data_IF_438501249864
#
_entry.id   IF_438501249864
#
_cell.length_a   1.000
_cell.length_b   1.000
_cell.length_c   1.000
_cell.angle_alpha   90.00
_cell.angle_beta   90.00
_cell.angle_gamma   90.00
#
_symmetry.space_group_name_H-M   'P 1'
#
loop_
_entity.id
_entity.type
_entity.pdbx_description
1 polymer ?
#
# COMPACT_ATOMS: atom_id res chain seq x y z
N UNK A 1 -8.90 1.72 54.47
CA UNK A 1 -9.74 2.27 53.52
C UNK A 1 -9.28 1.80 52.14
N UNK A 2 -9.85 1.11 51.63
CA UNK A 2 -9.07 1.08 50.09
C UNK A 2 -9.72 1.92 49.34
N UNK A 3 -8.70 2.08 48.71
CA UNK A 3 -9.41 2.99 47.56
C UNK A 3 -9.77 2.17 46.18
N UNK A 4 -10.82 2.58 46.21
CA UNK A 4 -11.73 2.18 44.21
C UNK A 4 -10.92 2.26 43.81
N UNK A 5 -10.36 2.15 42.55
CA UNK A 5 -10.05 2.16 41.39
C UNK A 5 -11.21 2.32 40.51
N UNK A 6 -12.10 3.85 40.06
CA UNK A 6 -12.67 4.03 38.98
C UNK A 6 -12.49 3.22 37.92
N UNK A 7 -13.00 2.56 37.25
CA UNK A 7 -13.26 2.22 35.70
C UNK A 7 -12.88 3.32 34.78
N UNK A 8 -11.65 4.22 34.58
CA UNK A 8 -11.02 4.74 33.56
C UNK A 8 -10.57 3.60 32.84
N UNK A 9 -11.28 2.83 31.90
CA UNK A 9 -10.84 2.50 30.97
C UNK A 9 -9.86 3.28 29.84
N UNK A 10 -8.87 3.18 29.80
CA UNK A 10 -7.95 4.25 28.73
C UNK A 10 -7.91 3.40 27.17
N UNK A 11 -8.75 4.50 26.71
CA UNK A 11 -9.52 3.82 25.32
C UNK A 11 -7.96 4.38 24.43
N UNK A 12 -8.11 3.86 23.86
CA UNK A 12 -7.02 4.45 22.45
C UNK A 12 -7.13 4.90 21.95
N UNK A 13 -6.71 5.91 21.13
CA UNK A 13 -6.80 7.20 20.95
C UNK A 13 -7.59 6.58 19.12
N UNK A 14 -7.09 5.58 18.75
CA UNK A 14 -7.39 5.71 17.15
C UNK A 14 -8.69 4.77 17.70
N UNK A 15 -9.12 3.76 18.16
CA UNK A 15 -10.50 2.91 18.86
C UNK A 15 -11.38 4.36 18.87
N UNK A 16 -11.16 5.33 19.69
CA UNK A 16 -11.77 6.47 19.67
C UNK A 16 -12.22 7.35 18.62
N UNK A 17 -11.23 7.55 17.54
CA UNK A 17 -11.11 8.60 16.54
C UNK A 17 -12.17 7.75 15.75
N UNK A 18 -11.91 6.07 15.68
CA UNK A 18 -12.87 5.51 14.71
C UNK A 18 -14.08 5.16 14.85
N UNK A 19 -14.14 5.15 16.40
CA UNK A 19 -16.20 5.44 16.65
C UNK A 19 -16.78 6.29 15.96
N UNK A 20 -15.88 7.55 16.82
CA UNK A 20 -16.50 8.93 16.97
C UNK A 20 -16.38 9.00 14.62
N UNK A 21 -15.59 8.80 13.82
CA UNK A 21 -15.60 9.93 12.41
C UNK A 21 -15.91 8.32 11.69
N UNK A 22 -15.76 7.08 12.14
CA UNK A 22 -16.18 6.12 11.14
C UNK A 22 -16.91 5.09 11.67
N UNK A 23 -18.04 5.22 12.37
CA UNK A 23 -19.13 4.39 13.05
C UNK A 23 -19.94 3.68 12.25
N UNK A 24 -19.71 3.73 10.70
CA UNK A 24 -20.02 2.85 9.75
C UNK A 24 -19.54 2.70 8.62
N UNK A 25 -19.67 2.16 7.91
CA UNK A 25 -19.10 1.92 6.30
C UNK A 25 -19.65 2.94 5.43
N UNK A 26 -18.90 4.17 5.36
CA UNK A 26 -19.54 4.93 4.31
C UNK A 26 -20.11 5.13 2.87
N UNK A 27 -20.16 5.85 2.12
CA UNK A 27 -20.44 5.87 0.84
C UNK A 27 -18.50 6.06 0.02
N UNK A 28 -18.79 5.22 -0.67
CA UNK A 28 -17.35 4.79 -0.91
C UNK A 28 -16.77 6.28 -1.55
N UNK A 29 -17.45 7.00 -2.07
CA UNK A 29 -16.34 8.47 -2.22
C UNK A 29 -16.18 9.70 -1.33
N UNK A 30 -17.04 8.97 0.11
CA UNK A 30 -16.66 9.85 1.12
C UNK A 30 -15.65 9.34 2.29
N UNK A 31 -15.24 7.83 2.01
CA UNK A 31 -14.28 7.03 2.80
C UNK A 31 -12.72 7.85 2.91
N UNK A 32 -12.42 8.69 1.82
CA UNK A 32 -11.09 9.46 2.08
C UNK A 32 -11.06 10.89 3.46
N UNK A 33 -12.19 11.57 2.96
CA UNK A 33 -12.95 12.32 4.34
C UNK A 33 -13.13 11.94 5.37
N UNK A 34 -13.21 10.47 5.55
CA UNK A 34 -13.90 9.88 6.74
C UNK A 34 -12.25 9.85 7.72
N UNK A 35 -11.53 8.96 6.96
CA UNK A 35 -10.59 8.77 7.39
C UNK A 35 -9.11 10.33 7.77
N UNK A 36 -9.78 11.14 6.91
CA UNK A 36 -8.92 12.42 7.20
C UNK A 36 -9.29 12.68 8.60
N UNK A 37 -10.70 12.84 8.61
CA UNK A 37 -11.07 13.04 10.23
C UNK A 37 -10.67 12.06 11.10
N UNK A 38 -10.56 10.73 10.83
CA UNK A 38 -9.80 9.97 12.12
C UNK A 38 -7.81 10.24 12.20
N UNK A 39 -7.93 10.62 11.36
CA UNK A 39 -6.66 11.20 11.45
C UNK A 39 -6.40 12.77 12.28
N UNK A 40 -7.35 13.35 12.14
CA UNK A 40 -7.10 14.54 13.28
C UNK A 40 -7.89 14.70 14.16
N UNK A 41 -8.51 13.85 15.05
CA UNK A 41 -9.10 13.42 15.71
C UNK A 41 -8.43 12.84 16.38
N UNK A 42 -6.59 11.95 16.17
CA UNK A 42 -6.24 11.28 16.82
C UNK A 42 -5.16 12.72 17.73
N UNK A 43 -5.29 13.76 17.40
CA UNK A 43 -4.66 14.71 17.69
C UNK A 43 -3.23 14.75 17.37
N UNK A 44 -2.44 15.77 18.26
CA UNK A 44 -0.65 15.83 18.65
C UNK A 44 0.15 14.64 18.95
N UNK A 45 -0.83 13.61 19.66
CA UNK A 45 -0.22 12.39 19.15
C UNK A 45 0.39 11.61 18.91
N UNK A 46 0.19 11.84 17.18
CA UNK A 46 0.87 11.26 16.00
C UNK A 46 2.43 12.25 16.27
N UNK A 47 2.39 13.38 16.69
CA UNK A 47 3.64 14.36 16.62
C UNK A 47 5.21 14.32 17.21
N UNK A 48 4.92 12.83 18.03
CA UNK A 48 5.82 11.92 18.16
C UNK A 48 6.62 10.62 17.14
N UNK A 49 6.43 11.04 15.66
CA UNK A 49 7.91 10.23 15.22
C UNK A 49 8.22 11.28 14.23
N UNK A 50 8.52 12.61 13.92
CA UNK A 50 8.95 13.30 12.63
C UNK A 50 10.15 12.98 12.70
N UNK A 51 10.67 11.62 12.43
CA UNK A 51 12.60 10.82 11.89
C UNK A 51 12.19 10.90 10.49
N UNK A 52 11.10 10.05 10.36
CA UNK A 52 11.28 8.84 8.73
C UNK A 52 10.82 10.24 7.77
N UNK A 53 9.37 10.94 7.73
CA UNK A 53 9.27 11.69 6.87
C UNK A 53 9.96 12.28 5.82
N UNK A 54 11.60 12.91 6.36
CA UNK A 54 12.30 13.65 5.77
C UNK A 54 12.98 13.18 4.20
N UNK A 55 12.75 11.48 4.49
CA UNK A 55 13.79 10.67 3.11
C UNK A 55 12.47 10.55 2.06
N UNK A 56 10.52 10.86 2.60
CA UNK A 56 10.13 10.41 1.20
C UNK A 56 10.02 11.81 0.17
N UNK A 57 10.59 13.18 0.98
CA UNK A 57 9.85 14.34 0.39
C UNK A 57 11.08 14.28 -0.82
N UNK A 58 12.27 14.06 -0.40
CA UNK A 58 13.84 13.88 -1.21
C UNK A 58 13.76 12.71 -2.09
N UNK A 59 12.69 11.67 -2.47
CA UNK A 59 12.39 10.93 -3.15
C UNK A 59 11.24 10.44 -3.79
N UNK A 60 10.60 11.32 -4.40
CA UNK A 60 9.56 12.20 -4.68
C UNK A 60 8.10 11.21 -4.43
N UNK A 61 8.25 10.66 -3.57
CA UNK A 61 6.99 10.04 -2.54
C UNK A 61 5.44 11.10 -2.54
N UNK A 62 4.54 10.67 -2.04
CA UNK A 62 3.43 12.01 -1.79
C UNK A 62 3.63 11.83 -0.32
N UNK A 63 3.44 13.04 0.34
CA UNK A 63 3.25 13.86 1.53
C UNK A 63 2.52 12.64 2.93
N UNK A 64 3.44 12.60 3.70
CA UNK A 64 2.73 11.72 4.73
C UNK A 64 2.44 12.86 6.20
N UNK A 65 1.60 11.76 6.66
CA UNK A 65 1.39 12.64 8.31
C UNK A 65 1.84 11.99 9.35
N UNK A 66 2.75 11.00 9.08
CA UNK A 66 3.56 10.90 10.17
C UNK A 66 2.95 9.59 10.89
N UNK A 67 1.57 8.69 10.22
CA UNK A 67 1.27 7.58 11.09
C UNK A 67 1.88 6.63 10.54
N UNK A 68 2.16 5.91 11.71
CA UNK A 68 2.66 3.96 11.94
C UNK A 68 2.08 3.13 10.92
N UNK A 69 2.63 2.26 10.55
CA UNK A 69 2.50 0.99 9.37
C UNK A 69 1.29 0.26 10.72
N UNK A 70 1.51 0.22 11.78
CA UNK A 70 1.06 -0.68 12.86
C UNK A 70 -0.77 0.22 12.80
N UNK A 71 -0.96 1.39 13.06
CA UNK A 71 -1.92 2.05 13.06
C UNK A 71 -2.33 2.11 11.49
N UNK A 72 -1.84 2.19 10.66
CA UNK A 72 -2.70 1.72 9.44
C UNK A 72 -3.03 0.42 9.07
N UNK A 73 -2.59 -0.83 9.98
CA UNK A 73 -3.09 -1.96 9.34
C UNK A 73 -4.63 -2.20 10.09
N UNK A 74 -4.18 -1.76 11.83
CA UNK A 74 -5.48 -1.56 12.35
C UNK A 74 -6.76 -0.87 12.12
N UNK A 75 -6.35 0.42 11.18
CA UNK A 75 -7.41 0.44 10.06
C UNK A 75 -8.22 0.25 8.63
N UNK A 76 -6.93 -0.46 8.52
CA UNK A 76 -7.92 -1.62 7.29
C UNK A 76 -8.37 -2.85 8.06
N UNK A 77 -7.95 -3.06 9.54
CA UNK A 77 -8.67 -4.24 9.74
C UNK A 77 -10.21 -3.71 9.99
N UNK A 78 -9.90 -2.61 10.95
CA UNK A 78 -11.08 -2.13 11.01
C UNK A 78 -12.39 -1.85 9.91
N UNK A 79 -11.78 -1.35 8.65
CA UNK A 79 -12.46 -0.68 8.06
C UNK A 79 -13.23 -2.71 6.82
N UNK A 80 -12.78 -3.59 6.81
CA UNK A 80 -12.77 -5.10 6.19
C UNK A 80 -13.72 -5.16 7.82
N UNK A 81 -13.73 -5.21 8.76
CA UNK A 81 -14.70 -5.35 10.05
C UNK A 81 -15.92 -5.00 9.77
N UNK A 82 -16.20 -3.84 9.75
CA UNK A 82 -17.48 -3.00 9.09
C UNK A 82 -17.63 -3.31 8.28
N UNK A 83 -17.27 -3.62 7.09
CA UNK A 83 -17.71 -4.22 5.86
C UNK A 83 -18.43 -5.54 5.72
N UNK A 84 -18.02 -6.36 6.67
CA UNK A 84 -18.62 -7.97 6.52
C UNK A 84 -20.19 -7.70 5.99
N UNK A 85 -20.42 -8.47 5.05
CA UNK A 85 -21.18 -9.19 4.34
C UNK A 85 -21.48 -7.82 3.07
N UNK A 86 -20.55 -7.05 2.70
CA UNK A 86 -20.93 -5.72 1.82
C UNK A 86 -19.73 -5.27 1.49
N UNK A 87 -18.72 -6.11 1.60
CA UNK A 87 -17.46 -5.88 0.72
C UNK A 87 -17.02 -5.11 -0.79
N UNK A 88 -17.98 -5.99 -1.34
CA UNK A 88 -18.22 -4.69 -2.68
C UNK A 88 -18.28 -3.36 -3.01
N UNK A 89 -19.12 -3.08 -1.93
CA UNK A 89 -19.26 -1.46 -1.51
C UNK A 89 -17.56 -1.07 -0.71
N UNK A 90 -16.64 -1.98 0.17
CA UNK A 90 -15.46 -1.12 0.31
C UNK A 90 -14.72 -0.99 -0.85
N UNK A 91 -14.72 -1.98 -1.56
CA UNK A 91 -13.84 -2.19 -2.51
C UNK A 91 -13.75 -0.88 -3.94
N UNK A 92 -15.37 -0.36 -3.92
CA UNK A 92 -15.36 0.85 -4.62
C UNK A 92 -15.01 2.08 -4.31
N UNK A 93 -14.43 2.11 -2.86
CA UNK A 93 -13.72 3.07 -2.19
C UNK A 93 -12.47 3.03 -2.50
N UNK A 94 -11.68 2.58 -3.35
CA UNK A 94 -10.28 2.25 -3.14
C UNK A 94 -9.88 2.93 -4.39
N UNK A 95 -10.23 3.31 -5.37
CA UNK A 95 -10.16 4.21 -6.44
C UNK A 95 -9.77 5.76 -5.96
N UNK A 96 -10.80 5.98 -4.95
CA UNK A 96 -10.91 7.06 -4.19
C UNK A 96 -9.77 7.22 -3.35
N UNK A 97 -9.27 6.21 -2.59
CA UNK A 97 -8.30 6.24 -1.93
C UNK A 97 -6.89 6.66 -2.66
N UNK A 98 -6.78 5.78 -3.34
CA UNK A 98 -5.52 5.72 -4.39
C UNK A 98 -5.65 7.57 -4.80
N UNK A 99 -6.45 7.39 -5.83
CA UNK A 99 -6.52 8.67 -6.52
C UNK A 99 -6.43 10.38 -5.42
N UNK A 100 -7.24 10.43 -4.57
CA UNK A 100 -7.26 11.67 -3.50
C UNK A 100 -6.04 11.79 -2.40
N UNK A 101 -5.65 10.71 -2.25
CA UNK A 101 -4.71 10.16 -1.00
C UNK A 101 -3.22 10.59 -0.61
N UNK A 102 -2.89 11.14 -0.02
CA UNK A 102 -1.78 11.30 0.55
C UNK A 102 -0.88 9.60 0.80
N UNK A 103 0.54 9.48 1.17
CA UNK A 103 0.81 8.11 1.44
C UNK A 103 -0.16 7.26 2.35
N UNK A 104 -0.56 7.51 3.62
CA UNK A 104 -1.67 6.65 4.36
C UNK A 104 -2.99 5.83 3.38
N UNK A 105 -3.82 7.22 2.67
CA UNK A 105 -4.82 6.53 2.03
C UNK A 105 -4.02 5.41 0.99
N UNK A 106 -3.10 5.54 0.23
CA UNK A 106 -2.56 4.61 -0.41
C UNK A 106 -2.49 2.98 -0.20
N UNK A 107 -1.26 3.58 0.95
CA UNK A 107 -1.32 2.58 2.26
C UNK A 107 -1.94 1.66 2.31
N UNK A 108 -3.50 1.96 2.76
CA UNK A 108 -4.75 1.76 3.23
C UNK A 108 -5.23 0.79 2.07
N UNK A 109 -5.20 1.44 0.66
CA UNK A 109 -6.24 0.65 -0.34
C UNK A 109 -4.93 -0.07 -0.72
N UNK A 110 -3.34 -0.05 -0.60
CA UNK A 110 -2.95 -1.40 -0.96
C UNK A 110 -3.39 -2.49 0.00
N UNK A 111 -3.65 -2.17 1.39
CA UNK A 111 -3.92 -3.30 2.19
C UNK A 111 -5.49 -4.11 1.89
N UNK A 112 -6.58 -2.89 1.08
CA UNK A 112 -7.87 -3.22 1.11
C UNK A 112 -7.39 -4.13 -0.23
N UNK A 113 -6.89 -4.09 -1.08
CA UNK A 113 -6.71 -5.13 -2.02
C UNK A 113 -6.06 -5.83 -2.03
N UNK A 114 -5.34 -6.03 -0.88
CA UNK A 114 -4.41 -7.58 -0.57
C UNK A 114 -5.56 -8.22 0.50
N UNK A 115 -6.26 -7.47 1.09
CA UNK A 115 -7.33 -7.99 1.98
C UNK A 115 -8.68 -9.07 1.34
N UNK A 116 -9.45 -8.09 0.48
CA UNK A 116 -10.77 -8.14 0.52
C UNK A 116 -10.49 -9.18 -0.90
N UNK A 117 -11.83 -10.09 -0.95
CA UNK A 117 -12.20 -11.46 -2.02
C UNK A 117 -12.15 -10.72 -3.12
N UNK A 118 -11.45 -11.37 -4.43
CA UNK A 118 -11.74 -11.08 -5.40
C UNK A 118 -13.16 -11.32 -6.13
N UNK A 119 -14.28 -11.55 -5.68
CA UNK A 119 -15.48 -11.49 -6.14
C UNK A 119 -15.74 -10.11 -5.82
N UNK A 120 -15.04 -9.53 -4.99
CA UNK A 120 -15.68 -8.10 -4.02
C UNK A 120 -14.81 -7.62 -5.17
N UNK A 121 -13.37 -7.18 -5.64
CA UNK A 121 -12.36 -6.38 -6.42
C UNK A 121 -13.19 -6.77 -7.69
N UNK A 122 -14.28 -7.67 -8.14
CA UNK A 122 -15.02 -7.87 -9.42
C UNK A 122 -13.54 -8.37 -10.45
N UNK A 123 -12.33 -8.75 -10.32
CA UNK A 123 -11.28 -9.07 -11.22
C UNK A 123 -10.23 -9.53 -10.27
N UNK A 124 -8.97 -10.35 -10.58
CA UNK A 124 -8.19 -10.57 -10.05
C UNK A 124 -7.50 -9.19 -9.56
N UNK A 125 -6.91 -9.77 -8.25
CA UNK A 125 -6.38 -8.38 -7.74
C UNK A 125 -4.95 -7.76 -8.10
N UNK A 126 -4.23 -8.66 -8.78
CA UNK A 126 -2.76 -7.70 -9.75
C UNK A 126 -4.05 -6.81 -10.56
N UNK A 127 -4.60 -7.81 -11.69
CA UNK A 127 -5.31 -6.68 -12.34
C UNK A 127 -6.51 -5.34 -11.85
N UNK A 128 -7.06 -5.38 -10.52
CA UNK A 128 -7.10 -4.54 -10.26
C UNK A 128 -6.19 -3.23 -9.64
N UNK A 129 -4.89 -3.95 -9.00
CA UNK A 129 -4.33 -2.84 -9.04
C UNK A 129 -3.62 -2.22 -9.96
N UNK A 130 -3.81 -2.53 -11.33
CA UNK A 130 -3.05 -1.87 -12.47
C UNK A 130 -3.87 -0.87 -12.87
N UNK A 131 -5.56 -1.27 -12.60
CA UNK A 131 -6.25 -0.26 -13.24
C UNK A 131 -6.20 1.41 -12.02
N UNK A 132 -5.35 1.32 -10.56
CA UNK A 132 -4.96 2.44 -10.13
C UNK A 132 -3.73 3.19 -10.70
N UNK A 133 -3.00 2.72 -11.41
CA UNK A 133 -1.41 3.18 -12.33
C UNK A 133 -1.76 4.11 -13.47
N UNK A 134 -2.98 4.48 -13.32
CA UNK A 134 -3.21 4.92 -14.87
C UNK A 134 -2.76 6.30 -15.00
N UNK A 135 -2.26 7.68 -13.79
CA UNK A 135 -1.22 8.37 -13.48
C UNK A 135 -0.21 8.52 -12.97
N UNK A 136 0.69 9.17 -12.77
CA UNK A 136 1.86 8.88 -12.38
C UNK A 136 1.47 9.25 -10.66
N UNK A 137 2.26 8.04 -10.08
CA UNK A 137 1.62 8.22 -8.36
C UNK A 137 3.02 8.13 -7.80
N UNK A 138 4.29 8.09 -8.30
CA UNK A 138 5.15 7.44 -8.09
C UNK A 138 5.53 6.05 -8.00
N UNK A 139 6.80 6.01 -7.18
CA UNK A 139 7.37 4.49 -7.30
C UNK A 139 7.25 3.70 -5.84
N UNK A 140 7.22 4.68 -4.61
CA UNK A 140 7.22 3.81 -3.45
C UNK A 140 5.65 3.16 -3.08
N UNK A 141 4.37 4.32 -3.49
CA UNK A 141 3.16 3.65 -3.36
C UNK A 141 2.78 2.82 -4.62
N UNK A 142 3.72 1.90 -5.00
CA UNK A 142 3.28 1.14 -6.13
C UNK A 142 4.14 -0.24 -5.56
N UNK A 143 5.22 0.65 -4.73
CA UNK A 143 5.99 -1.15 -4.18
C UNK A 143 5.35 -1.32 -2.99
N UNK A 144 4.86 -0.11 -2.20
CA UNK A 144 4.05 -0.53 -0.75
C UNK A 144 2.76 -1.96 -1.17
N UNK A 145 2.28 -1.13 -2.11
CA UNK A 145 0.65 -1.88 -2.68
C UNK A 145 1.41 -3.44 -3.05
N UNK A 146 1.69 -3.81 -3.98
CA UNK A 146 2.89 -4.53 -4.47
C UNK A 146 3.10 -5.53 -3.28
N UNK A 147 3.84 -4.93 -2.63
CA UNK A 147 4.50 -5.63 -1.35
C UNK A 147 3.31 -6.19 -0.40
N UNK A 148 2.30 -5.63 0.03
CA UNK A 148 1.00 -5.68 0.64
C UNK A 148 0.46 -7.00 0.18
N UNK A 149 -0.13 -6.60 -1.44
CA UNK A 149 -0.68 -8.10 -2.27
C UNK A 149 0.37 -9.43 -1.88
N UNK A 150 1.31 -9.18 -2.28
CA UNK A 150 2.00 -10.24 -2.15
C UNK A 150 1.97 -10.84 -0.48
N UNK A 151 2.47 -9.85 0.29
CA UNK A 151 2.40 -10.67 1.92
C UNK A 151 1.06 -11.17 2.38
N UNK A 152 -0.05 -10.74 1.72
CA UNK A 152 -1.63 -11.04 1.53
C UNK A 152 -1.73 -12.70 1.21
N UNK A 153 -1.44 -12.68 -0.64
CA UNK A 153 -1.82 -14.00 -1.36
C UNK A 153 -0.26 -14.41 -1.39
N UNK A 154 0.93 -14.11 -0.97
CA UNK A 154 1.85 -15.13 -0.94
C UNK A 154 2.39 -15.43 -2.58
N UNK A 155 1.88 -14.65 -3.22
CA UNK A 155 2.46 -14.64 -4.79
C UNK A 155 1.94 -13.68 -5.42
N UNK A 156 3.36 -13.28 -6.66
CA UNK A 156 4.04 -12.45 -7.06
C UNK A 156 2.65 -12.22 -8.46
N UNK A 157 2.92 -11.26 -9.13
CA UNK A 157 1.93 -11.14 -10.45
C UNK A 157 2.69 -12.34 -11.66
N UNK A 158 1.69 -12.79 -12.79
CA UNK A 158 2.75 -13.58 -13.59
C UNK A 158 3.59 -13.16 -14.47
N UNK A 159 4.39 -13.99 -15.17
CA UNK A 159 5.63 -12.96 -16.00
C UNK A 159 4.87 -12.55 -17.28
N UNK A 160 3.71 -12.91 -17.47
CA UNK A 160 3.28 -12.41 -18.47
C UNK A 160 2.22 -11.44 -18.46
N UNK A 161 1.71 -10.90 -17.05
CA UNK A 161 1.70 -9.65 -16.66
C UNK A 161 2.31 -8.82 -16.68
N UNK A 162 3.77 -8.93 -16.01
CA UNK A 162 4.70 -8.37 -16.43
C UNK A 162 5.12 -7.53 -17.62
N UNK A 163 5.68 -8.43 -18.41
CA UNK A 163 5.78 -8.30 -19.77
C UNK A 163 5.16 -7.68 -20.08
N UNK A 164 3.53 -7.78 -19.90
CA UNK A 164 2.45 -7.09 -20.74
C UNK A 164 2.45 -5.58 -20.56
N UNK A 165 2.61 -5.69 -19.31
CA UNK A 165 2.55 -4.02 -18.16
C UNK A 165 3.77 -3.31 -18.47
N UNK A 166 5.32 -3.96 -19.03
CA UNK A 166 6.20 -3.16 -19.36
C UNK A 166 6.58 -2.40 -20.72
N UNK A 167 5.74 -3.43 -21.74
CA UNK A 167 5.24 -3.25 -23.20
C UNK A 167 4.42 -1.84 -23.32
N UNK A 168 3.50 -1.23 -22.19
CA UNK A 168 3.08 0.03 -22.57
C UNK A 168 3.19 0.95 -22.59
N UNK A 169 4.30 1.68 -21.57
CA UNK A 169 5.00 3.06 -22.12
C UNK A 169 5.83 2.93 -20.68
N UNK A 170 7.24 3.90 -21.02
CA UNK A 170 8.05 4.37 -20.14
C UNK A 170 7.81 4.49 -18.89
N UNK A 171 6.48 4.58 -18.51
CA UNK A 171 6.07 4.69 -16.95
C UNK A 171 5.43 2.87 -16.47
N UNK A 172 5.25 2.23 -17.27
CA UNK A 172 4.62 0.93 -17.14
C UNK A 172 5.87 0.58 -16.99
N UNK A 173 6.76 0.54 -17.80
CA UNK A 173 8.05 -0.38 -18.21
C UNK A 173 8.46 -0.04 -16.46
N UNK A 174 8.48 1.13 -15.48
CA UNK A 174 9.13 1.27 -14.38
C UNK A 174 8.49 0.80 -12.91
N UNK A 175 7.17 0.86 -13.56
CA UNK A 175 5.85 -0.02 -12.73
C UNK A 175 5.88 -1.74 -12.53
N UNK A 176 6.76 -2.28 -14.07
CA UNK A 176 6.17 -3.12 -13.64
C UNK A 176 7.88 -4.09 -12.94
N UNK A 177 8.71 -3.19 -13.80
CA UNK A 177 10.44 -3.30 -12.77
C UNK A 177 10.18 -3.16 -11.07
N UNK A 178 9.44 -2.12 -10.61
CA UNK A 178 9.72 -2.19 -9.42
C UNK A 178 8.59 -3.11 -8.84
N UNK A 179 7.60 -3.53 -9.34
CA UNK A 179 6.70 -4.33 -8.97
C UNK A 179 7.42 -5.70 -8.67
N UNK A 180 7.85 -6.29 -10.01
CA UNK A 180 9.11 -7.56 -9.90
C UNK A 180 10.03 -7.70 -8.79
N UNK A 181 10.74 -6.37 -8.68
CA UNK A 181 11.29 -6.40 -7.68
C UNK A 181 11.03 -6.40 -6.00
N UNK A 182 9.58 -6.55 -5.49
CA UNK A 182 9.32 -6.86 -4.82
C UNK A 182 8.85 -8.34 -4.30
N UNK A 183 9.22 -9.21 -5.47
CA UNK A 183 9.33 -10.39 -5.24
C UNK A 183 10.67 -11.18 -5.38
N UNK A 184 11.35 -12.58 -4.83
CA UNK A 184 12.77 -12.70 -5.17
C UNK A 184 13.04 -13.15 -7.01
N UNK A 185 14.10 -12.68 -7.09
CA UNK A 185 14.74 -12.86 -8.65
C UNK A 185 13.95 -14.42 -9.16
N UNK A 186 13.79 -15.41 -8.28
CA UNK A 186 13.86 -16.75 -8.86
C UNK A 186 12.72 -17.17 -9.41
N UNK A 187 11.46 -15.89 -8.79
CA UNK A 187 9.85 -16.29 -9.43
C UNK A 187 9.94 -15.88 -10.49
N UNK A 188 10.89 -15.39 -11.14
CA UNK A 188 10.73 -14.64 -12.27
C UNK A 188 11.43 -15.47 -13.22
N UNK A 189 11.23 -14.97 -15.11
CA UNK A 189 12.36 -15.15 -15.83
C UNK A 189 13.29 -14.43 -16.10
N UNK A 190 13.92 -14.53 -17.46
CA UNK A 190 15.08 -14.05 -18.48
C UNK A 190 14.66 -12.33 -18.71
N UNK A 191 13.48 -12.68 -19.73
CA UNK A 191 12.57 -11.73 -19.73
C UNK A 191 12.46 -10.65 -18.78
N UNK A 192 12.18 -10.90 -17.96
CA UNK A 192 11.35 -9.96 -16.32
C UNK A 192 12.80 -9.12 -16.07
N UNK A 193 14.11 -10.07 -15.71
CA UNK A 193 15.15 -9.86 -15.39
C UNK A 193 16.07 -8.66 -16.49
N UNK A 194 15.54 -8.78 -17.72
CA UNK A 194 15.84 -7.88 -18.69
C UNK A 194 15.18 -6.41 -18.40
N UNK A 195 13.60 -6.29 -18.37
CA UNK A 195 12.73 -5.77 -17.53
C UNK A 195 13.47 -4.57 -16.50
N UNK A 196 14.00 -5.28 -15.23
CA UNK A 196 14.51 -4.82 -14.40
C UNK A 196 15.46 -4.09 -14.78
N UNK A 197 16.53 -5.12 -15.53
CA UNK A 197 17.98 -4.35 -15.72
C UNK A 197 17.82 -2.82 -16.87
N UNK A 198 16.87 -3.16 -17.44
CA UNK A 198 16.86 -1.77 -18.43
C UNK A 198 15.95 -0.92 -18.37
N UNK A 199 15.28 -0.64 -16.93
CA UNK A 199 14.84 0.49 -16.65
C UNK A 199 15.89 1.36 -15.99
N UNK A 200 15.42 2.62 -16.86
CA UNK A 200 15.83 4.23 -15.77
C UNK A 200 15.96 3.97 -14.93
N UNK A 201 16.81 4.50 -13.86
CA UNK A 201 17.05 4.45 -12.96
C UNK A 201 16.42 6.27 -12.28
N UNK A 202 15.60 6.44 -11.94
CA UNK A 202 14.96 7.58 -11.34
C UNK A 202 15.79 8.30 -9.88
N UNK A 203 16.59 7.34 -9.05
CA UNK A 203 17.35 7.89 -7.92
C UNK A 203 18.24 6.76 -7.71
N UNK A 204 19.38 7.03 -7.13
CA UNK A 204 20.46 6.16 -6.84
C UNK A 204 19.78 4.86 -4.93
N UNK A 205 19.00 5.42 -4.93
CA UNK A 205 18.34 4.48 -3.71
C UNK A 205 17.48 3.11 -4.76
N UNK A 206 16.79 4.03 -6.31
CA UNK A 206 16.45 2.37 -6.64
C UNK A 206 17.40 1.72 -7.25
N UNK A 207 18.59 2.67 -7.93
CA UNK A 207 20.05 2.03 -8.49
C UNK A 207 20.40 0.41 -7.80
N UNK A 208 20.49 1.18 -6.47
CA UNK A 208 21.31 0.08 -5.33
C UNK A 208 20.13 -0.83 -4.92
N UNK A 209 18.70 -1.09 -4.96
CA UNK A 209 17.52 -1.82 -5.19
C UNK A 209 17.57 -2.47 -6.00
N UNK A 210 17.74 -1.77 -7.41
CA UNK A 210 17.90 -3.27 -8.88
C UNK A 210 19.17 -3.84 -8.88
N UNK A 211 20.32 -3.37 -8.24
CA UNK A 211 21.99 -3.82 -8.58
C UNK A 211 21.55 -5.27 -7.58
N UNK A 212 21.25 -5.07 -6.36
CA UNK A 212 20.85 -5.80 -5.27
C UNK A 212 19.95 -6.88 -5.55
N UNK A 213 18.91 -6.62 -6.21
CA UNK A 213 17.79 -7.51 -6.63
C UNK A 213 18.64 -8.54 -8.16
N UNK A 214 19.08 -8.18 -8.34
CA UNK A 214 20.14 -8.27 -9.41
C UNK A 214 20.91 -9.72 -8.94
N UNK A 215 21.94 -8.63 -8.41
CA UNK A 215 23.14 -9.98 -7.78
C UNK A 215 22.27 -11.26 -7.42
N UNK A 216 21.25 -11.25 -6.58
CA UNK A 216 20.48 -12.29 -5.85
C UNK A 216 20.27 -13.03 -6.92
N UNK A 217 20.17 -12.97 -8.30
CA UNK A 217 19.72 -13.51 -9.50
C UNK A 217 20.73 -14.46 -9.60
N UNK A 218 22.14 -13.23 -9.61
CA UNK A 218 23.10 -14.66 -10.71
C UNK A 218 23.49 -15.51 -9.73
N UNK A 219 23.90 -15.05 -8.17
CA UNK A 219 24.29 -15.66 -7.08
C UNK A 219 23.49 -17.57 -6.96
N UNK A 220 21.78 -17.27 -6.91
CA UNK A 220 21.51 -18.30 -7.24
C UNK A 220 20.81 -19.16 -8.56
N UNK A 221 22.03 -18.56 -9.67
CA UNK A 221 22.13 -19.31 -11.06
C UNK A 221 23.37 -19.74 -10.81
N UNK A 222 24.38 -19.76 -9.78
CA UNK A 222 25.64 -20.29 -9.39
C UNK A 222 25.82 -21.56 -8.58
N UNK A 223 24.57 -21.43 -7.48
CA UNK A 223 24.77 -22.22 -6.15
C UNK A 223 23.99 -23.57 -6.97
#
# INVERSE_FOLDING_TARGET
>A
RVLKAGPGMNQDPLDEALRLHLPSLPRPKALPKRLERVYDGMGDRLAMRHHLDRYDELSGGPSARGIDEDMLRRMASYLLSLSEGRWRRLAKSIPALWKRGGREHRKIAGMLIANLPETALGDHRWTVFSTLLQHDVGLAPVVDAAEEIRRATGEGPSEQWLIAMAAQAPLWHRYAAVIAMTGPPEEVGPTVHDIVASVASPSRMFERLRERWLERHVDARTA
#
